data_IF_827861280511
#
_entry.id   IF_827861280511
#
_cell.length_a   1.000
_cell.length_b   1.000
_cell.length_c   1.000
_cell.angle_alpha   90.00
_cell.angle_beta   90.00
_cell.angle_gamma   90.00
#
_symmetry.space_group_name_H-M   'P 1'
#
loop_
_entity.id
_entity.type
_entity.pdbx_description
1 polymer ?
#
# COMPACT_ATOMS: atom_id res chain seq x y z
N UNK A 1 -14.05 43.52 21.62
CA UNK A 1 -14.87 42.82 20.49
C UNK A 1 -14.30 42.93 19.10
N UNK A 2 -12.86 42.46 18.80
CA UNK A 2 -12.31 41.99 17.87
C UNK A 2 -12.24 40.81 17.35
N UNK A 3 -12.48 39.42 18.18
CA UNK A 3 -11.80 38.34 18.12
C UNK A 3 -12.98 37.37 17.63
N UNK A 4 -14.30 37.55 17.73
CA UNK A 4 -15.66 36.85 16.98
C UNK A 4 -15.32 36.60 15.36
N UNK A 5 -14.89 37.91 14.61
CA UNK A 5 -15.10 37.86 13.57
C UNK A 5 -13.89 36.84 12.83
N UNK A 6 -12.67 36.76 12.99
CA UNK A 6 -11.90 36.15 12.17
C UNK A 6 -11.72 34.46 12.69
N UNK A 7 -12.72 34.14 13.78
CA UNK A 7 -12.58 32.94 13.84
C UNK A 7 -14.36 32.15 12.90
N UNK A 8 -14.78 33.26 12.78
CA UNK A 8 -15.97 32.91 11.60
C UNK A 8 -15.58 33.22 10.32
N UNK A 9 -14.90 34.28 9.92
CA UNK A 9 -14.17 33.71 8.21
C UNK A 9 -12.92 32.75 8.35
N UNK A 10 -12.51 31.94 9.56
CA UNK A 10 -12.06 30.78 9.12
C UNK A 10 -12.55 29.65 8.84
N UNK A 11 -13.87 29.66 9.76
CA UNK A 11 -14.68 28.68 9.40
C UNK A 11 -15.59 28.30 7.83
N UNK A 12 -15.87 29.67 7.73
CA UNK A 12 -16.36 29.98 6.47
C UNK A 12 -15.58 29.32 4.79
N UNK A 13 -14.34 29.69 5.14
CA UNK A 13 -13.09 29.51 4.28
C UNK A 13 -12.94 27.85 4.09
N UNK A 14 -12.73 27.54 5.43
CA UNK A 14 -12.69 26.17 5.72
C UNK A 14 -13.91 25.37 5.01
N UNK A 15 -15.17 25.59 5.28
CA UNK A 15 -16.37 25.38 4.58
C UNK A 15 -16.64 25.71 3.01
N UNK A 16 -15.21 26.43 2.75
CA UNK A 16 -16.07 26.54 1.08
C UNK A 16 -15.03 25.60 0.58
N UNK A 17 -13.86 25.46 1.32
CA UNK A 17 -12.96 24.87 0.41
C UNK A 17 -13.09 23.31 0.84
N UNK A 18 -13.94 22.81 1.64
CA UNK A 18 -14.32 21.67 1.10
C UNK A 18 -15.60 21.12 0.26
N UNK A 19 -16.43 22.21 0.35
CA UNK A 19 -17.48 21.93 -0.50
C UNK A 19 -16.85 22.14 -2.07
N UNK A 20 -15.93 23.49 -2.41
CA UNK A 20 -15.43 23.27 -3.64
C UNK A 20 -14.35 21.89 -3.88
N UNK A 21 -14.03 21.29 -2.91
CA UNK A 21 -13.09 20.12 -3.07
C UNK A 21 -14.27 18.72 -3.28
N UNK A 22 -15.24 18.73 -3.04
CA UNK A 22 -16.86 18.12 -2.97
C UNK A 22 -17.05 18.17 -4.27
N UNK A 23 -17.12 19.37 -5.13
CA UNK A 23 -17.89 19.57 -6.53
C UNK A 23 -16.41 19.24 -7.40
N UNK A 24 -15.72 19.42 -7.02
CA UNK A 24 -14.70 19.63 -8.11
C UNK A 24 -13.96 17.67 -8.19
N UNK A 25 -14.14 16.91 -6.92
CA UNK A 25 -13.87 15.13 -7.25
C UNK A 25 -15.62 14.96 -7.85
N UNK A 26 -16.23 15.33 -7.53
CA UNK A 26 -17.59 14.74 -7.79
C UNK A 26 -17.73 14.94 -9.47
N UNK A 27 -17.36 16.54 -9.96
CA UNK A 27 -17.25 16.73 -11.73
C UNK A 27 -16.43 15.74 -11.95
N UNK A 28 -15.18 15.59 -11.33
CA UNK A 28 -14.06 14.63 -11.99
C UNK A 28 -14.50 13.42 -12.00
N UNK A 29 -15.02 12.85 -11.19
CA UNK A 29 -15.75 11.01 -11.38
C UNK A 29 -16.83 11.07 -12.34
N UNK A 30 -17.62 12.37 -12.46
CA UNK A 30 -18.91 12.49 -13.32
C UNK A 30 -18.04 12.66 -15.07
N UNK A 31 -17.11 13.01 -15.05
CA UNK A 31 -16.04 13.70 -16.17
C UNK A 31 -15.58 11.89 -16.98
N UNK A 32 -15.39 11.39 -15.35
CA UNK A 32 -14.54 10.14 -15.79
C UNK A 32 -15.30 8.80 -16.39
N UNK A 33 -16.31 8.74 -15.31
CA UNK A 33 -18.03 7.96 -15.86
C UNK A 33 -18.54 8.82 -17.48
N UNK A 34 -18.50 9.61 -18.15
CA UNK A 34 -18.81 10.18 -19.21
C UNK A 34 -17.56 9.68 -20.34
N UNK A 35 -16.52 9.94 -20.17
CA UNK A 35 -15.66 9.49 -21.01
C UNK A 35 -15.22 8.18 -21.14
N UNK A 36 -15.80 7.16 -19.52
CA UNK A 36 -15.80 5.29 -20.17
C UNK A 36 -17.26 5.43 -20.76
N UNK A 37 -18.03 6.12 -20.92
CA UNK A 37 -19.92 6.16 -21.46
C UNK A 37 -18.85 6.37 -23.35
N UNK A 38 -18.00 7.34 -23.68
CA UNK A 38 -18.27 7.83 -24.84
C UNK A 38 -16.54 6.61 -25.18
N UNK A 39 -15.92 6.21 -24.74
CA UNK A 39 -14.84 4.94 -25.20
C UNK A 39 -15.94 3.97 -25.49
N UNK A 40 -16.55 3.32 -24.69
CA UNK A 40 -17.66 2.02 -24.99
C UNK A 40 -18.06 2.09 -26.41
N UNK A 41 -19.33 3.20 -26.54
CA UNK A 41 -20.01 3.91 -27.16
C UNK A 41 -19.15 3.53 -28.77
N UNK A 42 -18.02 4.62 -28.61
CA UNK A 42 -16.53 4.16 -29.77
C UNK A 42 -16.15 3.32 -30.60
N UNK A 43 -16.07 2.25 -29.27
CA UNK A 43 -16.11 0.48 -29.37
C UNK A 43 -17.09 -0.12 -29.85
N UNK A 44 -18.30 0.36 -29.92
CA UNK A 44 -19.44 -0.51 -30.70
C UNK A 44 -19.49 -0.08 -32.00
N UNK A 45 -19.30 1.48 -32.36
CA UNK A 45 -19.21 2.56 -33.45
C UNK A 45 -17.84 1.40 -34.63
N UNK A 46 -16.97 1.06 -33.80
CA UNK A 46 -15.78 0.27 -34.59
C UNK A 46 -15.97 -0.79 -34.50
N UNK A 47 -16.72 -1.70 -33.92
CA UNK A 47 -17.42 -3.05 -34.07
C UNK A 47 -17.76 -3.33 -36.09
N UNK A 48 -19.05 -2.33 -35.96
CA UNK A 48 -19.72 -2.01 -37.01
C UNK A 48 -19.04 -2.06 -38.23
N UNK A 49 -17.94 -1.19 -38.72
CA UNK A 49 -17.32 -0.60 -39.64
C UNK A 49 -16.29 -1.84 -40.31
N UNK A 50 -16.22 -3.12 -39.37
CA UNK A 50 -15.40 -3.83 -40.28
C UNK A 50 -15.85 -4.73 -40.99
N UNK A 51 -17.39 -4.98 -41.05
CA UNK A 51 -18.53 -6.36 -41.27
C UNK A 51 -18.64 -6.16 -42.90
N UNK A 52 -18.06 -5.82 -43.92
CA UNK A 52 -18.04 -5.16 -45.53
C UNK A 52 -17.10 -5.73 -46.08
N UNK A 53 -16.90 -7.01 -46.29
CA UNK A 53 -15.37 -7.67 -46.95
C UNK A 53 -15.83 -8.93 -46.64
N UNK A 54 -16.04 -10.13 -47.90
CA UNK A 54 -16.33 -11.56 -48.05
C UNK A 54 -14.88 -12.34 -47.76
N UNK A 55 -15.05 -13.07 -46.23
CA UNK A 55 -14.87 -14.63 -46.68
C UNK A 55 -15.21 -15.68 -46.04
N UNK A 56 -15.86 -16.65 -46.52
CA UNK A 56 -16.70 -17.68 -45.59
C UNK A 56 -15.84 -18.46 -44.52
N UNK A 57 -15.89 -18.26 -43.51
CA UNK A 57 -15.98 -19.39 -42.36
C UNK A 57 -17.16 -19.15 -40.88
N UNK A 58 -17.58 -20.09 -40.94
CA UNK A 58 -19.00 -19.92 -40.00
C UNK A 58 -18.03 -20.49 -38.82
N UNK A 59 -17.61 -19.57 -37.72
CA UNK A 59 -16.90 -19.81 -36.56
C UNK A 59 -18.40 -18.64 -36.07
N UNK A 60 -19.21 -19.55 -35.03
CA UNK A 60 -20.23 -18.77 -34.32
C UNK A 60 -19.27 -17.89 -33.40
N UNK A 61 -18.84 -16.58 -33.59
CA UNK A 61 -18.88 -15.29 -32.51
C UNK A 61 -19.96 -15.46 -31.63
N UNK A 62 -19.83 -15.91 -30.49
CA UNK A 62 -20.80 -15.91 -29.58
C UNK A 62 -20.39 -14.64 -28.94
N UNK A 63 -20.95 -13.66 -29.07
CA UNK A 63 -21.14 -12.53 -28.71
C UNK A 63 -21.74 -11.94 -27.75
N UNK A 64 -21.15 -13.00 -26.38
CA UNK A 64 -22.08 -12.58 -24.98
C UNK A 64 -21.37 -11.00 -24.57
N UNK A 65 -22.56 -9.98 -25.26
CA UNK A 65 -23.24 -8.51 -24.90
C UNK A 65 -23.13 -9.05 -23.60
N UNK A 66 -22.41 -8.60 -22.86
CA UNK A 66 -22.06 -8.58 -20.98
C UNK A 66 -24.10 -8.29 -21.03
N UNK A 67 -24.74 -9.45 -20.22
CA UNK A 67 -25.93 -8.51 -19.73
C UNK A 67 -25.52 -7.36 -18.67
N UNK A 68 -26.19 -6.31 -19.16
CA UNK A 68 -25.86 -5.69 -18.29
C UNK A 68 -27.33 -5.61 -17.33
N UNK A 69 -26.90 -6.38 -15.81
CA UNK A 69 -28.09 -6.87 -15.21
C UNK A 69 -27.87 -5.76 -14.37
N UNK A 70 -28.69 -4.56 -15.11
CA UNK A 70 -28.96 -3.18 -14.17
C UNK A 70 -29.51 -3.56 -12.93
N UNK A 71 -30.19 -4.70 -12.56
CA UNK A 71 -30.71 -5.09 -11.17
C UNK A 71 -29.12 -4.86 -9.99
N UNK A 72 -28.50 -5.63 -10.40
CA UNK A 72 -27.34 -6.22 -9.37
C UNK A 72 -27.07 -4.34 -9.01
N UNK A 73 -26.67 -3.63 -10.26
CA UNK A 73 -25.95 -1.84 -10.11
C UNK A 73 -27.21 -1.17 -9.27
N UNK A 74 -28.52 -1.52 -9.59
CA UNK A 74 -29.39 -0.44 -9.08
C UNK A 74 -30.38 -0.89 -7.63
N UNK A 75 -29.16 -2.79 -7.38
CA UNK A 75 -29.53 -3.11 -5.99
C UNK A 75 -28.68 -2.25 -4.55
N UNK A 76 -27.29 -1.78 -4.84
CA UNK A 76 -26.44 -1.12 -4.78
C UNK A 76 -27.34 0.33 -3.92
N UNK A 77 -27.63 0.27 -2.76
CA UNK A 77 -27.93 1.48 -2.08
C UNK A 77 -26.54 1.77 -1.43
N UNK A 78 -26.32 3.20 -1.73
CA UNK A 78 -25.04 4.19 -0.70
C UNK A 78 -25.98 4.03 0.60
N UNK A 79 -26.70 4.09 0.87
CA UNK A 79 -27.47 4.63 3.02
C UNK A 79 -26.89 2.89 3.34
N UNK A 80 -26.88 2.02 3.00
CA UNK A 80 -26.70 0.63 3.43
C UNK A 80 -25.22 0.53 3.45
N UNK A 81 -24.08 1.09 2.53
CA UNK A 81 -23.27 1.72 2.16
C UNK A 81 -22.45 2.21 3.73
N UNK A 82 -23.17 3.24 3.58
CA UNK A 82 -22.85 3.94 4.26
C UNK A 82 -23.14 3.82 6.26
N UNK A 83 -24.22 2.97 6.21
CA UNK A 83 -24.30 2.61 7.62
C UNK A 83 -22.92 1.45 8.06
N UNK A 84 -22.68 0.52 7.00
CA UNK A 84 -21.68 0.01 7.74
C UNK A 84 -20.51 0.62 7.98
N UNK A 85 -19.97 1.94 7.22
CA UNK A 85 -18.77 2.59 7.53
C UNK A 85 -18.92 2.94 8.83
N UNK A 86 -20.15 3.58 8.62
CA UNK A 86 -20.36 4.16 10.52
C UNK A 86 -20.36 3.50 11.13
N UNK A 87 -20.97 2.05 11.78
CA UNK A 87 -20.54 0.82 12.36
C UNK A 87 -18.84 0.81 12.44
N UNK A 88 -18.08 0.42 11.43
CA UNK A 88 -16.60 0.16 11.37
C UNK A 88 -15.67 1.37 11.72
N UNK A 89 -16.45 2.88 11.84
CA UNK A 89 -15.69 4.31 12.50
C UNK A 89 -16.07 3.68 14.30
N UNK A 90 -17.44 3.70 14.38
CA UNK A 90 -17.24 3.68 15.59
C UNK A 90 -16.92 2.27 16.54
N UNK A 91 -16.75 0.81 15.71
CA UNK A 91 -15.61 0.05 15.89
C UNK A 91 -14.27 1.00 16.41
N UNK A 92 -13.89 1.73 15.22
CA UNK A 92 -12.56 2.02 15.68
C UNK A 92 -12.31 2.99 17.00
N UNK A 93 -13.53 4.28 17.12
CA UNK A 93 -13.43 5.06 17.67
C UNK A 93 -13.57 3.97 19.19
N UNK A 94 -14.19 3.67 19.40
CA UNK A 94 -14.00 2.66 20.73
C UNK A 94 -13.17 1.92 21.02
N UNK A 95 -12.14 1.52 20.19
CA UNK A 95 -11.09 0.98 20.14
C UNK A 95 -9.41 1.77 20.17
N UNK A 96 -9.60 2.78 20.34
CA UNK A 96 -8.70 3.96 20.30
C UNK A 96 -8.12 4.36 19.34
N UNK A 97 -9.22 4.30 18.05
CA UNK A 97 -9.12 5.12 16.62
C UNK A 97 -8.45 4.25 15.43
N UNK A 98 -8.43 2.89 15.77
CA UNK A 98 -8.08 1.78 14.96
C UNK A 98 -8.94 0.28 14.78
N UNK A 99 -8.63 -0.01 13.98
CA UNK A 99 -8.85 -1.45 13.47
C UNK A 99 -7.97 -2.49 13.60
N UNK A 100 -6.27 -2.00 13.49
CA UNK A 100 -5.63 -2.93 13.09
C UNK A 100 -5.30 -4.41 14.07
N UNK A 101 -4.83 -5.30 13.13
CA UNK A 101 -4.60 -6.35 13.33
C UNK A 101 -4.00 -6.50 15.01
N UNK A 102 -4.28 -7.69 15.59
CA UNK A 102 -4.12 -7.69 17.19
C UNK A 102 -4.72 -6.28 17.89
N UNK A 103 -5.89 -6.03 17.84
CA UNK A 103 -6.42 -4.99 18.50
C UNK A 103 -8.21 -5.25 18.45
N UNK A 104 -8.68 -4.83 19.84
CA UNK A 104 -9.88 -4.51 20.20
C UNK A 104 -10.76 -4.82 18.84
N UNK A 105 -10.30 -3.34 17.90
CA UNK A 105 -10.61 -2.83 16.78
C UNK A 105 -11.29 -4.11 15.52
N UNK A 106 -10.11 -4.91 15.77
CA UNK A 106 -9.94 -5.70 14.52
C UNK A 106 -10.99 -7.11 14.87
N UNK A 107 -10.77 -7.35 15.98
CA UNK A 107 -11.53 -8.47 16.52
C UNK A 107 -13.24 -8.31 16.28
N UNK A 108 -13.28 -7.16 16.54
CA UNK A 108 -14.63 -6.86 17.05
C UNK A 108 -15.50 -6.35 15.61
N UNK A 109 -14.12 -5.57 14.35
CA UNK A 109 -14.47 -5.98 12.92
C UNK A 109 -14.93 -7.25 12.78
N UNK A 110 -14.28 -8.29 13.02
CA UNK A 110 -14.47 -9.38 12.40
C UNK A 110 -15.87 -10.18 12.91
N UNK A 111 -15.86 -10.02 14.09
CA UNK A 111 -17.40 -10.08 14.48
C UNK A 111 -18.63 -9.51 13.67
N UNK A 112 -18.73 -8.79 14.11
CA UNK A 112 -19.40 -7.33 13.11
C UNK A 112 -19.62 -8.13 11.34
N UNK A 113 -18.89 -8.69 10.69
CA UNK A 113 -19.16 -8.84 9.44
C UNK A 113 -19.25 -10.37 9.70
N UNK A 114 -18.59 -11.33 10.12
CA UNK A 114 -19.38 -12.59 10.50
C UNK A 114 -20.88 -12.61 11.09
N UNK A 115 -21.41 -11.79 11.98
CA UNK A 115 -22.55 -11.65 12.47
C UNK A 115 -23.46 -11.11 11.39
N UNK A 116 -23.20 -9.93 10.62
CA UNK A 116 -24.00 -9.14 9.48
C UNK A 116 -24.10 -10.56 8.08
N UNK A 117 -23.24 -10.86 8.36
CA UNK A 117 -23.16 -12.25 6.64
C UNK A 117 -23.96 -13.09 7.31
N UNK A 118 -23.92 -13.61 8.10
CA UNK A 118 -24.85 -14.98 8.88
C UNK A 118 -26.28 -14.53 9.49
N UNK A 119 -26.53 -13.35 9.24
CA UNK A 119 -27.89 -13.18 9.42
C UNK A 119 -29.06 -12.19 8.70
N UNK A 120 -28.23 -11.69 7.39
CA UNK A 120 -28.52 -11.00 6.60
C UNK A 120 -28.81 -11.70 5.00
N UNK A 121 -27.77 -13.15 4.72
CA UNK A 121 -27.60 -13.88 3.87
C UNK A 121 -27.77 -15.08 4.22
N UNK A 122 -28.15 -16.20 3.38
CA UNK A 122 -28.12 -17.77 3.45
C UNK A 122 -26.21 -18.43 2.93
N UNK A 123 -25.07 -17.28 3.00
CA UNK A 123 -24.04 -18.28 3.07
C UNK A 123 -23.69 -18.99 4.54
N UNK A 124 -22.63 -19.93 3.64
CA UNK A 124 -21.83 -20.18 5.04
C UNK A 124 -20.95 -19.19 5.30
N UNK A 125 -20.75 -19.17 6.50
CA UNK A 125 -19.71 -17.97 7.11
C UNK A 125 -18.98 -19.18 8.19
N UNK A 126 -17.40 -18.76 7.38
CA UNK A 126 -16.24 -19.59 8.31
C UNK A 126 -15.58 -18.47 8.22
N UNK A 127 -14.82 -18.31 9.34
CA UNK A 127 -13.68 -17.57 10.36
C UNK A 127 -12.70 -18.91 10.44
N UNK A 128 -11.49 -18.72 9.49
CA UNK A 128 -10.59 -18.92 9.27
C UNK A 128 -9.38 -17.83 9.95
N UNK A 129 -7.64 -19.05 11.00
CA UNK A 129 -7.12 -18.35 11.49
C UNK A 129 -5.64 -18.73 11.23
N UNK A 130 -4.30 -17.30 10.68
CA UNK A 130 -3.53 -18.03 10.46
C UNK A 130 -2.29 -16.92 11.64
N UNK A 131 -1.00 -17.60 11.78
CA UNK A 131 -0.24 -16.66 12.58
C UNK A 131 0.00 -15.53 11.77
N UNK A 132 0.50 -14.40 12.44
CA UNK A 132 1.43 -13.33 12.09
C UNK A 132 2.42 -13.05 12.77
N UNK A 133 3.43 -13.26 12.57
CA UNK A 133 4.66 -12.84 12.82
C UNK A 133 4.64 -11.78 14.05
N UNK A 134 5.29 -11.00 15.07
CA UNK A 134 5.29 -10.16 15.87
C UNK A 134 6.77 -9.98 16.11
N UNK A 135 6.95 -8.51 16.47
CA UNK A 135 8.46 -8.35 16.64
C UNK A 135 8.99 -7.01 17.25
N UNK A 136 9.56 -6.66 17.97
CA UNK A 136 9.77 -5.62 18.58
C UNK A 136 11.51 -4.45 18.16
N UNK A 137 11.55 -3.94 18.71
CA UNK A 137 12.78 -3.43 18.40
C UNK A 137 13.13 -3.25 20.18
N UNK A 138 14.88 -3.70 19.81
CA UNK A 138 15.36 -3.83 21.77
C UNK A 138 16.06 -2.13 21.61
N UNK A 139 16.17 -1.40 20.61
CA UNK A 139 16.71 0.26 20.64
C UNK A 139 16.73 0.65 18.80
N UNK A 140 16.35 1.83 19.32
CA UNK A 140 16.55 2.51 17.94
C UNK A 140 17.58 1.96 17.14
N UNK A 141 17.00 1.92 16.00
CA UNK A 141 17.62 1.37 14.43
C UNK A 141 19.31 2.47 14.37
N UNK A 142 20.08 2.22 14.06
CA UNK A 142 21.18 2.87 13.67
C UNK A 142 21.41 3.27 12.68
N UNK A 143 22.00 4.12 11.87
CA UNK A 143 22.12 4.65 9.71
C UNK A 143 23.82 5.21 10.58
N UNK A 144 24.40 4.82 9.42
CA UNK A 144 25.82 5.67 9.33
C UNK A 144 25.90 5.55 8.11
N UNK A 145 26.72 6.65 7.69
CA UNK A 145 27.40 6.49 6.38
C UNK A 145 28.62 6.95 6.56
N UNK A 146 29.53 6.76 5.25
CA UNK A 146 31.25 7.03 5.45
C UNK A 146 31.39 7.25 3.92
N UNK A 147 31.66 8.61 3.59
CA UNK A 147 32.15 9.38 2.32
C UNK A 147 33.99 9.71 2.22
N UNK A 148 34.47 8.97 1.94
CA UNK A 148 36.02 9.69 1.87
C UNK A 148 36.29 9.40 3.35
N UNK A 149 36.09 8.70 4.31
CA UNK A 149 36.08 8.82 5.83
C UNK A 149 35.47 9.93 6.18
N UNK A 150 34.66 10.59 5.76
CA UNK A 150 33.76 11.39 6.72
C UNK A 150 32.73 10.75 6.83
N UNK A 151 32.63 10.43 8.31
CA UNK A 151 31.30 9.82 8.95
C UNK A 151 30.07 10.83 9.07
N UNK A 152 29.03 10.60 8.78
CA UNK A 152 27.39 10.95 8.98
C UNK A 152 26.82 9.99 9.82
N UNK A 153 26.31 10.46 11.21
CA UNK A 153 24.99 9.74 11.50
C UNK A 153 23.85 10.13 11.48
N UNK A 154 23.09 9.42 10.81
CA UNK A 154 21.64 9.84 10.57
C UNK A 154 20.18 10.01 11.54
N UNK A 155 19.44 10.33 11.93
CA UNK A 155 18.63 10.54 12.76
C UNK A 155 17.16 9.60 12.65
N UNK A 156 17.29 8.64 13.59
CA UNK A 156 15.53 7.96 13.83
C UNK A 156 14.68 8.72 13.92
N UNK A 157 13.72 8.94 13.50
CA UNK A 157 12.42 9.65 14.65
C UNK A 157 11.01 8.59 14.20
N UNK A 158 10.29 8.53 14.89
CA UNK A 158 9.02 8.31 14.68
C UNK A 158 7.99 9.47 14.12
N UNK A 159 8.50 11.26 14.40
CA UNK A 159 8.24 12.57 14.29
C UNK A 159 8.95 12.48 12.59
N UNK A 160 8.23 12.73 12.12
CA UNK A 160 8.54 12.44 10.23
C UNK A 160 9.29 14.09 9.66
N UNK A 161 9.29 14.95 10.69
CA UNK A 161 9.46 16.26 10.57
C UNK A 161 11.32 16.35 10.57
N UNK A 162 11.67 15.18 11.16
CA UNK A 162 12.98 15.19 12.15
C UNK A 162 13.44 13.94 11.36
N UNK A 163 12.63 13.46 11.33
CA UNK A 163 13.42 11.84 10.77
C UNK A 163 14.34 11.47 8.90
N UNK A 164 15.40 11.33 9.16
CA UNK A 164 16.21 11.40 8.25
C UNK A 164 16.11 9.80 7.67
N UNK A 165 15.51 8.63 8.46
CA UNK A 165 15.11 7.32 8.11
C UNK A 165 13.94 6.88 8.78
N UNK A 166 13.63 5.58 8.63
CA UNK A 166 12.94 5.15 9.23
C UNK A 166 13.44 3.39 9.17
N UNK A 167 12.47 2.56 10.08
CA UNK A 167 13.03 1.18 9.63
C UNK A 167 11.91 0.04 9.27
N UNK A 168 12.14 -0.41 8.56
CA UNK A 168 10.72 -1.63 7.69
C UNK A 168 10.61 -2.30 8.53
N UNK A 169 9.26 -2.77 8.49
CA UNK A 169 8.45 -3.32 9.63
C UNK A 169 8.18 -4.69 8.79
N UNK A 170 9.35 -5.83 9.46
CA UNK A 170 10.11 -6.87 8.76
C UNK A 170 10.99 -6.98 8.38
N UNK A 171 11.67 -6.12 8.48
CA UNK A 171 13.03 -6.03 8.48
C UNK A 171 14.18 -7.05 9.33
N UNK A 172 14.83 -7.79 8.42
CA UNK A 172 15.82 -8.70 9.52
C UNK A 172 16.56 -7.70 10.46
N UNK A 173 17.44 -8.12 11.18
CA UNK A 173 18.09 -7.87 11.93
C UNK A 173 19.66 -7.50 11.47
N UNK A 174 20.47 -6.46 12.18
CA UNK A 174 21.85 -6.14 11.18
C UNK A 174 22.85 -5.38 12.45
N UNK A 175 24.41 -5.68 12.04
CA UNK A 175 25.45 -5.54 13.15
C UNK A 175 25.50 -4.07 12.74
N UNK A 176 25.53 -3.42 13.80
CA UNK A 176 26.22 -1.87 13.36
C UNK A 176 27.88 -1.83 12.97
N UNK A 177 28.54 -3.02 13.50
CA UNK A 177 29.98 -3.27 13.15
C UNK A 177 30.17 -3.92 11.31
N UNK A 178 28.91 -4.39 10.74
CA UNK A 178 29.31 -4.54 9.47
C UNK A 178 29.21 -3.45 8.58
N UNK A 179 30.11 -2.91 7.67
CA UNK A 179 30.60 -2.39 7.25
C UNK A 179 30.27 -2.58 5.27
N UNK A 180 28.87 -2.29 4.90
CA UNK A 180 28.36 -2.22 3.55
C UNK A 180 28.94 -1.56 2.27
N UNK A 181 29.39 -2.09 1.44
CA UNK A 181 29.10 -1.05 0.37
C UNK A 181 27.61 -0.81 -0.67
N UNK A 182 27.64 -0.04 -0.99
CA UNK A 182 26.29 0.39 -1.52
C UNK A 182 25.81 0.04 -3.51
N UNK A 183 25.18 -0.42 -4.16
CA UNK A 183 25.04 -0.56 -5.46
C UNK A 183 23.81 0.12 -5.67
N UNK A 184 23.66 1.45 -6.23
CA UNK A 184 22.70 2.10 -7.00
C UNK A 184 21.79 1.25 -7.91
N UNK A 185 20.52 1.23 -7.53
CA UNK A 185 19.91 -0.03 -8.80
C UNK A 185 19.27 1.20 -9.39
N UNK A 186 19.13 1.61 -10.73
CA UNK A 186 18.20 1.72 -11.70
C UNK A 186 16.79 1.56 -11.92
N UNK A 187 16.37 2.93 -12.21
CA UNK A 187 14.85 2.32 -12.73
C UNK A 187 13.52 1.94 -11.56
N UNK A 188 14.59 2.10 -10.19
CA UNK A 188 13.26 1.62 -9.00
C UNK A 188 13.73 -0.17 -9.21
N UNK A 189 14.20 -0.60 -9.67
CA UNK A 189 14.41 -2.09 -9.61
C UNK A 189 13.66 -3.21 -9.64
N UNK A 190 12.52 -2.63 -10.35
CA UNK A 190 11.12 -3.51 -11.06
C UNK A 190 11.43 -4.62 -12.12
N UNK A 191 12.70 -4.36 -12.87
CA UNK A 191 12.26 -5.77 -13.99
C UNK A 191 14.15 -6.22 -13.74
N UNK A 192 14.34 -7.21 -13.84
CA UNK A 192 15.66 -8.21 -13.94
C UNK A 192 16.52 -7.44 -14.22
N UNK A 193 16.42 -6.86 -15.29
CA UNK A 193 17.52 -6.20 -16.42
C UNK A 193 18.13 -4.86 -15.10
N UNK A 194 17.63 -4.52 -14.33
CA UNK A 194 18.16 -3.42 -13.46
C UNK A 194 18.87 -4.17 -12.59
N UNK A 195 19.08 -5.23 -12.01
CA UNK A 195 19.96 -5.62 -11.22
C UNK A 195 21.12 -6.75 -11.52
N UNK A 196 21.39 -6.85 -13.35
CA UNK A 196 22.59 -7.57 -14.01
C UNK A 196 24.02 -6.72 -13.44
N UNK A 197 23.96 -5.76 -13.29
CA UNK A 197 25.53 -5.08 -12.67
C UNK A 197 25.63 -4.60 -11.46
N UNK A 198 24.46 -5.09 -10.22
CA UNK A 198 24.76 -5.54 -8.96
C UNK A 198 25.57 -6.16 -8.49
N UNK A 199 26.41 -6.08 -7.77
CA UNK A 199 27.44 -6.71 -7.01
C UNK A 199 27.52 -7.15 -6.05
N UNK A 200 27.14 -9.00 -5.75
CA UNK A 200 26.73 -9.69 -4.81
C UNK A 200 27.38 -9.07 -3.42
N UNK A 201 26.47 -9.45 -2.12
CA UNK A 201 26.85 -9.03 -1.17
C UNK A 201 26.85 -7.20 -0.75
N UNK A 202 26.38 -6.84 -1.78
CA UNK A 202 26.43 -4.90 -1.68
C UNK A 202 25.23 -4.72 -0.93
N UNK A 203 24.99 -3.67 -0.61
CA UNK A 203 23.54 -3.09 -0.22
C UNK A 203 22.82 -2.51 -1.45
N UNK A 204 21.70 -2.84 -1.79
CA UNK A 204 20.80 -1.95 -2.67
C UNK A 204 20.21 -1.08 -2.25
N UNK A 205 20.95 0.38 -2.62
CA UNK A 205 20.16 1.56 -2.64
C UNK A 205 18.99 2.01 -3.54
N UNK A 206 17.80 1.83 -3.83
CA UNK A 206 16.64 1.71 -4.64
C UNK A 206 15.57 2.92 -4.48
N UNK A 207 15.55 3.77 -5.28
CA UNK A 207 14.62 4.99 -5.45
C UNK A 207 13.51 4.50 -5.63
N UNK A 208 12.05 4.53 -4.81
CA UNK A 208 10.77 4.85 -5.06
C UNK A 208 10.09 4.97 -6.19
N UNK A 209 10.37 4.26 -6.97
CA UNK A 209 9.77 4.57 -8.59
C UNK A 209 9.44 3.25 -8.87
N UNK A 210 8.79 3.53 -10.15
CA UNK A 210 8.47 2.09 -11.07
C UNK A 210 6.78 1.73 -10.62
N UNK A 211 6.29 0.64 -11.00
CA UNK A 211 5.19 -0.05 -10.67
C UNK A 211 5.09 -1.52 -9.90
N UNK A 212 6.20 -2.04 -9.54
CA UNK A 212 6.32 -3.33 -8.74
C UNK A 212 6.24 -2.97 -7.24
N UNK A 213 5.84 -3.89 -6.44
CA UNK A 213 6.01 -4.18 -5.48
C UNK A 213 6.94 -4.13 -4.34
N UNK A 214 7.59 -3.83 -3.10
CA UNK A 214 8.01 -3.92 -2.38
C UNK A 214 8.79 -5.34 -2.37
N UNK A 215 7.93 -6.77 -2.38
CA UNK A 215 8.31 -7.56 -2.25
C UNK A 215 9.16 -8.45 -3.25
N UNK A 216 8.42 -7.91 -4.79
CA UNK A 216 8.99 -8.03 -6.02
C UNK A 216 10.65 -7.57 -6.00
N UNK A 217 11.12 -6.21 -5.47
CA UNK A 217 12.29 -5.60 -5.33
C UNK A 217 12.91 -6.54 -4.25
N UNK A 218 12.94 -6.90 -3.53
CA UNK A 218 13.58 -7.65 -2.39
C UNK A 218 13.70 -9.01 -2.96
N UNK A 219 12.73 -9.88 -3.00
CA UNK A 219 13.04 -10.89 -4.26
C UNK A 219 13.91 -11.07 -5.17
N UNK A 220 14.06 -9.85 -6.32
CA UNK A 220 15.46 -9.40 -7.32
C UNK A 220 16.38 -9.20 -6.34
N UNK A 221 16.65 -8.17 -5.00
CA UNK A 221 17.64 -8.62 -4.00
C UNK A 221 18.36 -9.42 -3.78
N UNK A 222 16.94 -10.04 -3.27
CA UNK A 222 18.09 -11.78 -3.06
C UNK A 222 18.42 -12.75 -3.72
N UNK A 223 17.82 -12.10 -5.20
CA UNK A 223 18.30 -13.18 -6.22
C UNK A 223 19.68 -12.80 -6.67
N UNK A 224 19.96 -11.57 -6.59
CA UNK A 224 21.47 -11.05 -6.83
C UNK A 224 22.22 -10.86 -5.55
N UNK A 225 21.98 -11.50 -4.90
CA UNK A 225 22.64 -11.56 -3.27
C UNK A 225 22.93 -10.23 -2.69
N UNK A 226 22.14 -9.10 -2.69
CA UNK A 226 22.39 -8.40 -1.92
C UNK A 226 22.21 -8.05 -0.33
N UNK A 227 22.92 -7.71 0.40
CA UNK A 227 23.29 -7.90 1.78
C UNK A 227 22.08 -7.24 2.61
N UNK A 228 21.05 -6.29 1.80
CA UNK A 228 20.95 -5.10 2.77
C UNK A 228 19.89 -4.29 1.33
N UNK A 229 18.42 -3.69 1.94
CA UNK A 229 18.22 -2.81 0.99
C UNK A 229 17.78 -1.52 1.88
N UNK A 230 18.18 -0.47 0.91
CA UNK A 230 18.14 1.23 1.45
C UNK A 230 16.66 1.49 0.46
N UNK A 231 15.61 1.58 0.78
CA UNK A 231 15.07 2.50 -0.12
C UNK A 231 15.07 3.94 0.16
N UNK A 232 15.08 4.77 -0.71
CA UNK A 232 14.46 5.97 -0.74
C UNK A 232 13.46 6.72 -1.16
N UNK A 233 12.45 7.75 -1.10
CA UNK A 233 11.91 8.56 -1.35
C UNK A 233 11.93 9.33 -2.26
N UNK A 234 11.26 9.39 -3.81
CA UNK A 234 11.57 9.91 -4.84
C UNK A 234 12.10 11.53 -4.95
N UNK A 235 11.52 12.49 -4.13
CA UNK A 235 11.17 13.98 -4.21
C UNK A 235 10.50 14.48 -5.32
N UNK A 236 9.47 14.02 -6.08
CA UNK A 236 8.80 14.24 -6.90
C UNK A 236 7.77 15.56 -6.32
N UNK A 237 7.12 15.52 -5.00
CA UNK A 237 6.55 16.08 -4.70
C UNK A 237 6.82 16.51 -2.91
N UNK A 238 6.58 17.38 -2.25
CA UNK A 238 7.07 18.01 -0.94
C UNK A 238 6.41 16.66 0.08
N UNK A 239 5.50 16.09 -0.35
CA UNK A 239 5.28 14.67 0.29
C UNK A 239 6.35 13.40 0.02
N UNK A 240 6.82 13.42 -0.97
CA UNK A 240 7.94 12.08 -1.37
C UNK A 240 9.17 12.68 -0.66
N UNK A 241 9.02 13.53 0.56
CA UNK A 241 10.96 14.30 0.97
C UNK A 241 11.25 13.09 1.98
N UNK A 242 10.01 12.87 2.89
CA UNK A 242 10.13 12.15 4.16
C UNK A 242 10.11 10.87 4.17
N UNK A 243 11.18 10.28 5.15
CA UNK A 243 11.16 8.87 4.75
C UNK A 243 9.70 8.10 5.40
N UNK A 244 9.56 6.89 4.76
CA UNK A 244 7.85 6.55 4.73
C UNK A 244 8.02 5.58 5.44
N UNK A 245 6.97 4.68 6.53
CA UNK A 245 6.82 3.80 7.13
C UNK A 245 6.37 2.31 5.89
N UNK A 246 7.01 1.56 5.61
CA UNK A 246 6.89 0.69 4.87
C UNK A 246 6.77 -0.97 5.89
N UNK A 247 5.94 -2.06 5.33
CA UNK A 247 5.55 -3.10 5.95
C UNK A 247 6.24 -4.33 4.69
N UNK A 248 7.03 -4.84 5.27
CA UNK A 248 7.47 -6.12 4.66
C UNK A 248 7.04 -7.07 4.22
N UNK A 249 7.07 -8.23 3.39
CA UNK A 249 6.38 -9.89 3.10
C UNK A 249 7.10 -10.14 4.61
N UNK A 250 6.78 -11.26 5.01
CA UNK A 250 6.82 -11.92 6.73
C UNK A 250 8.02 -12.97 6.03
N UNK A 251 8.21 -13.33 5.02
CA UNK A 251 8.78 -14.40 4.23
C UNK A 251 10.81 -12.99 4.10
N UNK A 252 10.61 -12.13 4.26
CA UNK A 252 11.74 -10.97 3.98
C UNK A 252 13.14 -11.27 5.14
N UNK A 253 14.28 -11.50 4.59
CA UNK A 253 15.14 -11.94 5.03
C UNK A 253 16.06 -11.23 4.92
N UNK A 254 16.40 -9.99 4.26
CA UNK A 254 17.33 -8.68 4.35
C UNK A 254 16.87 -7.49 5.23
N UNK A 255 18.05 -7.15 5.72
CA UNK A 255 17.77 -5.70 6.60
C UNK A 255 17.50 -4.67 5.82
N UNK A 256 15.97 -4.13 5.89
CA UNK A 256 15.80 -3.09 4.88
C UNK A 256 15.49 -1.38 6.27
N UNK A 257 16.35 -0.38 5.30
CA UNK A 257 15.89 1.16 6.19
C UNK A 257 15.14 1.84 4.92
N UNK A 258 14.35 2.70 5.05
CA UNK A 258 13.49 3.58 4.09
C UNK A 258 14.38 5.00 4.85
N UNK A 259 14.93 5.61 3.83
CA UNK A 259 15.69 6.91 3.89
C UNK A 259 15.05 8.13 3.57
N UNK A 260 14.74 9.39 3.78
CA UNK A 260 14.30 10.58 3.09
C UNK A 260 15.01 10.64 1.86
N UNK A 261 14.05 11.56 0.70
CA UNK A 261 14.55 12.00 -0.19
C UNK A 261 16.18 12.41 -0.47
N UNK A 262 16.48 13.01 0.95
CA UNK A 262 17.60 13.85 0.49
C UNK A 262 18.88 12.97 0.95
N UNK A 263 18.53 11.93 1.59
CA UNK A 263 19.71 11.12 2.35
C UNK A 263 20.02 10.31 1.39
N UNK A 264 18.96 9.70 0.55
CA UNK A 264 19.17 8.35 -0.43
C UNK A 264 19.60 9.35 -2.04
N UNK A 265 19.52 10.78 -1.93
CA UNK A 265 20.00 11.44 -3.15
C UNK A 265 21.55 11.61 -2.91
N UNK A 266 21.79 12.21 -1.51
CA UNK A 266 23.22 12.51 -1.25
C UNK A 266 24.23 11.16 -1.50
N UNK A 267 23.63 10.15 -0.93
CA UNK A 267 24.08 8.77 -0.98
C UNK A 267 24.60 8.34 -2.69
N UNK A 268 23.26 8.45 -3.40
CA UNK A 268 22.94 8.57 -4.97
C UNK A 268 24.50 9.04 -5.73
N UNK A 269 24.39 10.36 -5.36
CA UNK A 269 25.53 11.35 -5.55
C UNK A 269 26.81 11.08 -5.11
N UNK A 270 26.94 10.41 -4.42
CA UNK A 270 28.37 10.24 -3.39
C UNK A 270 28.74 8.97 -4.36
N UNK A 271 28.33 8.03 -4.67
CA UNK A 271 28.55 6.74 -5.19
C UNK A 271 28.71 7.02 -6.45
N UNK A 272 27.77 8.08 -7.00
CA UNK A 272 28.40 7.96 -8.57
C UNK A 272 29.77 8.98 -9.10
N UNK A 273 30.42 9.52 -8.27
CA UNK A 273 31.46 10.37 -7.75
C UNK A 273 32.58 9.39 -7.63
N UNK A 274 33.24 9.06 -8.62
CA UNK A 274 34.31 7.65 -9.03
C UNK A 274 35.53 8.03 -8.10
N UNK A 275 35.65 9.14 -7.58
CA UNK A 275 36.58 9.65 -6.58
C UNK A 275 36.10 9.09 -5.10
N UNK A 276 34.93 9.18 -4.83
CA UNK A 276 34.38 8.60 -3.87
C UNK A 276 34.63 7.32 -3.07
N UNK A 277 35.08 6.85 -2.39
CA UNK A 277 34.93 5.49 -1.32
C UNK A 277 33.17 5.41 -0.60
N UNK A 278 32.22 4.97 -0.81
CA UNK A 278 31.06 5.13 0.36
C UNK A 278 30.87 3.53 0.61
N UNK A 279 30.58 3.92 2.35
CA UNK A 279 30.28 2.78 2.59
C UNK A 279 29.38 3.14 3.91
N UNK A 280 28.19 2.62 4.07
CA UNK A 280 27.49 2.60 4.82
C UNK A 280 27.47 1.36 5.94
N UNK A 281 26.78 1.65 7.20
CA UNK A 281 26.44 0.74 8.29
C UNK A 281 25.05 1.19 9.03
N UNK A 282 24.39 -0.41 9.57
CA UNK A 282 23.26 -0.59 9.58
C UNK A 282 22.70 -1.24 10.80
N UNK A 283 22.54 -1.00 12.55
CA UNK A 283 22.64 -1.29 13.13
C UNK A 283 20.59 -1.58 13.64
N UNK A 284 20.16 -2.87 13.75
CA UNK A 284 19.10 -2.92 13.79
C UNK A 284 18.74 -4.21 14.70
N UNK A 285 18.42 -4.03 16.11
CA UNK A 285 18.33 -5.05 16.85
C UNK A 285 16.52 -4.97 17.18
N UNK A 286 16.55 -6.54 16.25
CA UNK A 286 14.80 -7.00 16.39
C UNK A 286 15.00 -8.27 17.45
N UNK A 287 13.62 -8.06 18.29
CA UNK A 287 13.55 -8.80 19.11
C UNK A 287 11.82 -9.85 18.32
N UNK A 288 12.21 -10.59 18.27
CA UNK A 288 10.95 -11.85 17.77
C UNK A 288 10.14 -11.87 18.78
N UNK A 289 9.10 -11.70 18.79
CA UNK A 289 7.83 -12.28 19.77
C UNK A 289 6.86 -13.26 19.29
N UNK A 290 6.30 -13.54 20.26
CA UNK A 290 5.51 -14.43 19.60
C UNK A 290 4.50 -14.53 19.13
N UNK A 291 4.05 -15.25 17.72
CA UNK A 291 3.27 -15.16 16.54
C UNK A 291 1.83 -14.83 17.04
N UNK A 292 0.84 -14.29 16.85
CA UNK A 292 -0.39 -14.42 16.93
C UNK A 292 -1.36 -14.42 16.30
N UNK A 293 -2.65 -14.60 15.97
CA UNK A 293 -3.61 -15.70 15.02
C UNK A 293 -4.53 -14.19 14.73
N UNK A 294 -4.31 -14.17 13.72
CA UNK A 294 -5.07 -13.07 12.69
C UNK A 294 -6.44 -13.92 11.83
N UNK A 295 -7.71 -13.42 12.23
CA UNK A 295 -8.94 -14.18 11.34
C UNK A 295 -8.88 -13.70 10.05
N UNK A 296 -9.85 -14.40 9.14
CA UNK A 296 -10.08 -14.21 8.44
C UNK A 296 -11.09 -14.33 8.29
N UNK A 297 -12.76 -13.57 7.69
CA UNK A 297 -13.92 -14.02 7.15
C UNK A 297 -14.38 -14.56 5.80
N UNK A 298 -14.59 -15.67 5.50
CA UNK A 298 -14.37 -16.70 4.19
C UNK A 298 -16.59 -16.62 4.40
N UNK A 299 -16.63 -16.49 3.55
CA UNK A 299 -18.65 -16.27 3.03
C UNK A 299 -18.65 -17.34 1.86
N UNK A 300 -18.99 -18.40 1.67
CA UNK A 300 -19.74 -18.96 0.43
C UNK A 300 -21.12 -19.37 0.80
N UNK A 301 -21.26 -18.91 -1.39
CA UNK A 301 -22.49 -19.18 -1.70
C UNK A 301 -23.07 -21.07 -1.32
N UNK A 302 -24.61 -21.29 -1.20
CA UNK A 302 -24.85 -22.26 -1.17
C UNK A 302 -25.39 -23.01 -2.19
N UNK A 303 -24.87 -22.13 -3.39
CA UNK A 303 -25.15 -22.56 -4.44
C UNK A 303 -24.06 -22.53 -5.70
N UNK A 304 -24.15 -22.92 -7.12
CA UNK A 304 -23.02 -22.28 -7.90
C UNK A 304 -22.24 -23.53 -8.09
N UNK A 305 -21.24 -23.88 -9.68
CA UNK A 305 -20.65 -24.76 -10.23
C UNK A 305 -19.61 -24.37 -8.90
N UNK A 306 -19.19 -25.34 -8.49
CA UNK A 306 -17.28 -25.60 -7.75
C UNK A 306 -16.78 -25.33 -8.27
N UNK A 307 -16.39 -26.12 -9.30
CA UNK A 307 -15.43 -25.75 -10.54
C UNK A 307 -15.17 -24.72 -11.12
N UNK A 308 -15.57 -23.36 -11.15
CA UNK A 308 -15.69 -22.11 -11.21
C UNK A 308 -16.40 -20.97 -9.94
N UNK A 309 -15.18 -21.27 -9.32
CA UNK A 309 -15.48 -20.14 -8.37
C UNK A 309 -14.75 -18.34 -8.76
N UNK A 310 -15.74 -17.77 -8.20
CA UNK A 310 -15.70 -16.23 -8.27
C UNK A 310 -15.17 -15.65 -6.78
N UNK A 311 -13.84 -15.18 -6.60
CA UNK A 311 -13.39 -14.63 -5.55
C UNK A 311 -14.00 -13.34 -5.12
N UNK A 312 -14.02 -12.55 -4.56
CA UNK A 312 -14.83 -11.27 -4.28
C UNK A 312 -13.61 -11.20 -2.87
N UNK A 313 -13.33 -9.95 -2.70
CA UNK A 313 -12.39 -9.56 -1.06
C UNK A 313 -11.65 -8.43 -0.89
N UNK A 314 -11.71 -8.07 0.29
CA UNK A 314 -11.14 -6.95 0.98
C UNK A 314 -10.44 -7.33 1.87
N UNK A 315 -9.67 -6.40 2.86
CA UNK A 315 -9.06 -6.65 4.10
C UNK A 315 -9.48 -5.86 5.09
N UNK A 316 -9.90 -6.34 6.41
CA UNK A 316 -10.56 -5.77 7.34
C UNK A 316 -9.93 -5.02 8.52
N UNK A 317 -8.94 -5.11 8.11
CA UNK A 317 -8.00 -4.29 8.92
C UNK A 317 -7.47 -3.15 8.81
N UNK A 318 -7.21 -2.48 9.63
CA UNK A 318 -6.60 -0.74 9.18
C UNK A 318 -5.38 -0.81 9.28
N UNK A 319 -4.66 0.25 9.50
CA UNK A 319 -3.18 1.07 10.22
C UNK A 319 -3.56 1.25 11.90
N UNK A 320 -2.26 1.29 13.14
CA UNK A 320 -2.43 0.99 14.44
C UNK A 320 -2.60 3.35 14.21
N UNK A 321 -2.33 3.98 13.20
CA UNK A 321 -2.79 5.42 13.22
C UNK A 321 -4.17 6.15 12.51
N UNK A 322 -4.88 5.15 12.16
CA UNK A 322 -6.41 5.46 12.06
C UNK A 322 -7.20 4.24 11.68
N UNK A 323 -8.62 4.85 11.54
CA UNK A 323 -9.52 3.73 11.55
C UNK A 323 -9.96 3.06 10.05
N UNK A 324 -8.88 3.22 9.38
CA UNK A 324 -9.60 2.51 7.87
C UNK A 324 -10.31 2.58 7.24
N UNK A 325 -11.47 3.44 6.99
CA UNK A 325 -12.72 3.51 6.28
C UNK A 325 -12.64 3.65 5.04
N UNK A 326 -11.53 4.60 4.16
CA UNK A 326 -11.76 4.12 2.74
C UNK A 326 -10.40 3.23 2.58
N UNK A 327 -9.73 2.85 3.66
CA UNK A 327 -8.69 1.58 3.49
C UNK A 327 -8.46 0.98 4.41
N UNK A 328 -9.69 -0.31 4.37
CA UNK A 328 -10.43 -0.41 3.22
C UNK A 328 -12.08 -0.41 3.78
N UNK A 329 -12.59 0.15 4.53
CA UNK A 329 -14.01 -0.20 5.14
C UNK A 329 -14.99 -0.26 3.88
N UNK A 330 -14.39 0.73 2.98
CA UNK A 330 -15.44 0.95 1.88
C UNK A 330 -15.53 -0.27 0.55
N UNK A 331 -14.72 -1.20 1.14
CA UNK A 331 -14.84 -3.17 -0.09
C UNK A 331 -15.24 -3.79 1.16
N UNK A 332 -15.79 -3.42 2.87
CA UNK A 332 -16.47 -4.56 3.65
C UNK A 332 -17.81 -4.40 3.18
N UNK A 333 -18.49 -4.41 1.84
CA UNK A 333 -19.93 -4.65 1.96
C UNK A 333 -20.14 -6.28 1.35
#
# INVERSE_FOLDING_TARGET
MATNGLTKLRLLITLGVIGLFGIITFALAAVTLGTLNKRLDAVDGKLLAIAAGSLTTLSTVITMTPSQNLSLVTSIDVIDVLKHLHELQSIADRANGTRAINTRGFNETLQYIKYTLSRKTNFTVIEDSFPVRDFALNSDPVFISSVNGTIKIYTFSLDLTKADFLYAKYSTGSNITDIGYVSVIPNGGCNETDWQNVISGRIALIKKEGDCSSRQRISHATKYNASGILFYNNGRSSEDLAPIKIILSQDNILPVLFLSHKVGQDLVDAILNQSSNVTVQLGIDVKSLPAFPVGNICAYTSSGNATQTILIGSHADSVPEGPGINDNGIRLK
#
